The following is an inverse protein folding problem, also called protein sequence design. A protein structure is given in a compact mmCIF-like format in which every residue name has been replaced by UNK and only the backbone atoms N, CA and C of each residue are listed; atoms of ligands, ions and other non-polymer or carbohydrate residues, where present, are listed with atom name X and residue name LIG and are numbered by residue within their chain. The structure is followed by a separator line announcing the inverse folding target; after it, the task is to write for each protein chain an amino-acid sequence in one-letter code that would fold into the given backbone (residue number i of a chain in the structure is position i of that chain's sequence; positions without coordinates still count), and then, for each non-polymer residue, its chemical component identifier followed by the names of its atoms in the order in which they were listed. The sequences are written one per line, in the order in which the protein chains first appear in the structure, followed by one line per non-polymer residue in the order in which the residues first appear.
data_IF_375687613798
#
_entry.id   IF_375687613798
#
_cell.length_a   1.000
_cell.length_b   1.000
_cell.length_c   1.000
_cell.angle_alpha   90.00
_cell.angle_beta   90.00
_cell.angle_gamma   90.00
#
_symmetry.space_group_name_H-M   'P 1'
#
loop_
_entity.id
_entity.type
_entity.pdbx_description
1 polymer ?
#
# COMPACT_ATOMS: atom_id res chain seq x y z
N UNK A 1 -4.55 -15.39 28.04
CA UNK A 1 -5.06 -16.11 27.06
C UNK A 1 -3.87 -15.55 26.13
N UNK A 2 -2.54 -15.99 25.47
CA UNK A 2 -1.98 -15.20 24.81
C UNK A 2 -2.17 -15.35 22.95
N UNK A 3 -2.25 -14.22 23.00
CA UNK A 3 -2.39 -13.80 20.80
C UNK A 3 -1.39 -14.69 19.88
N UNK A 4 -0.48 -15.24 20.65
CA UNK A 4 0.54 -15.91 19.67
C UNK A 4 0.46 -17.42 20.17
N UNK A 5 -0.70 -17.87 20.31
CA UNK A 5 -1.26 -18.97 20.65
C UNK A 5 -2.27 -19.41 19.89
N UNK A 6 -2.90 -18.52 19.27
CA UNK A 6 -4.01 -18.34 18.39
C UNK A 6 -3.84 -17.99 16.75
N UNK A 7 -2.21 -17.85 16.68
CA UNK A 7 -1.66 -17.15 15.25
C UNK A 7 -1.56 -19.04 14.32
N UNK A 8 -1.79 -18.97 12.84
CA UNK A 8 -1.15 -20.13 12.47
C UNK A 8 0.18 -20.02 12.79
N UNK A 9 1.05 -21.30 12.51
CA UNK A 9 2.66 -21.50 12.14
C UNK A 9 2.61 -20.89 11.00
N UNK A 10 2.49 -21.00 10.09
CA UNK A 10 3.33 -19.96 8.92
C UNK A 10 3.09 -18.70 9.21
N UNK A 11 2.09 -17.65 9.55
CA UNK A 11 2.02 -16.14 10.25
C UNK A 11 3.52 -16.04 11.04
N UNK A 12 3.49 -17.39 12.12
CA UNK A 12 4.49 -16.85 12.82
C UNK A 12 5.84 -17.28 12.45
N UNK A 13 5.97 -17.32 11.53
CA UNK A 13 7.13 -18.40 10.62
C UNK A 13 7.57 -16.95 9.41
N UNK A 14 6.52 -16.09 9.38
CA UNK A 14 7.15 -15.01 8.29
C UNK A 14 8.14 -14.22 9.10
N UNK A 15 9.65 -14.06 8.88
CA UNK A 15 10.14 -13.23 9.05
C UNK A 15 9.95 -11.60 8.58
N UNK A 16 10.58 -10.37 9.36
CA UNK A 16 10.40 -9.07 8.66
C UNK A 16 10.69 -8.50 7.90
N UNK A 17 10.54 -7.81 7.01
CA UNK A 17 10.87 -7.77 5.73
C UNK A 17 11.90 -6.32 5.60
N UNK A 18 13.13 -6.87 5.24
CA UNK A 18 14.66 -6.52 5.48
C UNK A 18 14.61 -5.08 4.53
N UNK A 19 13.21 -5.16 3.46
CA UNK A 19 13.04 -3.62 2.71
C UNK A 19 12.64 -2.79 3.73
N UNK A 20 11.62 -2.76 4.44
CA UNK A 20 11.01 -1.94 5.56
C UNK A 20 12.51 -1.50 6.58
N UNK A 21 12.99 -2.73 6.85
CA UNK A 21 13.84 -2.18 8.27
C UNK A 21 15.10 -1.15 7.36
N UNK A 22 14.91 -1.16 6.03
CA UNK A 22 16.43 -0.69 5.38
C UNK A 22 15.59 1.19 5.24
N UNK A 23 14.48 0.67 4.76
CA UNK A 23 13.42 1.94 5.01
C UNK A 23 13.14 3.20 5.60
N UNK A 24 12.95 2.01 7.01
CA UNK A 24 12.81 2.88 8.39
C UNK A 24 13.96 3.50 9.05
N UNK A 25 15.61 3.05 8.10
CA UNK A 25 17.09 3.18 8.39
C UNK A 25 17.04 4.85 8.09
N UNK A 26 16.99 5.13 6.63
CA UNK A 26 17.04 6.04 5.85
C UNK A 26 15.76 6.83 5.64
N UNK A 27 14.55 6.80 5.82
CA UNK A 27 13.74 7.61 6.63
C UNK A 27 14.22 8.85 7.31
N UNK A 28 13.73 9.73 6.71
CA UNK A 28 14.65 11.72 7.25
C UNK A 28 16.00 11.69 7.39
N UNK A 29 16.15 11.15 6.27
CA UNK A 29 17.70 11.35 5.62
C UNK A 29 17.93 12.31 4.44
N UNK A 30 18.21 13.66 4.73
CA UNK A 30 18.33 14.41 3.14
C UNK A 30 19.52 14.46 1.89
N UNK A 31 20.96 13.56 2.72
CA UNK A 31 21.45 13.10 2.06
C UNK A 31 21.53 11.72 1.02
N UNK A 32 20.09 11.18 1.11
CA UNK A 32 19.96 9.83 0.39
C UNK A 32 19.20 10.27 -0.61
N UNK A 33 19.98 9.45 -1.62
CA UNK A 33 19.21 9.15 -3.14
C UNK A 33 18.45 7.79 -2.79
N UNK A 34 17.15 7.97 -3.35
CA UNK A 34 16.44 6.56 -3.39
C UNK A 34 15.62 5.98 -4.07
N UNK A 35 16.56 5.37 -4.94
CA UNK A 35 16.54 4.23 -6.26
C UNK A 35 15.42 2.76 -5.88
N UNK A 36 14.86 2.93 -4.91
CA UNK A 36 14.59 1.78 -4.79
C UNK A 36 12.70 1.92 -4.29
N UNK A 37 12.14 2.85 -4.78
CA UNK A 37 10.98 3.15 -4.73
C UNK A 37 10.12 2.29 -5.73
N UNK A 38 9.54 1.69 -5.49
CA UNK A 38 8.67 0.24 -6.56
C UNK A 38 7.24 1.38 -7.02
N UNK A 39 6.81 2.46 -6.72
CA UNK A 39 5.78 3.19 -7.14
C UNK A 39 6.23 4.10 -8.40
N UNK A 40 6.01 4.71 -9.09
CA UNK A 40 5.27 5.14 -10.67
C UNK A 40 5.67 6.81 -9.91
N UNK A 41 6.80 7.58 -10.69
CA UNK A 41 7.35 8.75 -10.33
C UNK A 41 6.34 10.50 -10.90
N UNK A 42 5.55 9.28 -11.32
CA UNK A 42 4.06 10.46 -11.75
C UNK A 42 3.01 10.45 -11.43
N UNK A 43 2.36 11.23 -11.36
CA UNK A 43 1.14 11.97 -10.90
C UNK A 43 -0.06 11.20 -12.11
N UNK A 44 -0.94 10.10 -11.49
CA UNK A 44 -2.13 9.90 -12.09
C UNK A 44 -2.76 10.78 -12.70
N UNK A 45 -2.93 10.16 -14.39
CA UNK A 45 -3.39 11.07 -15.32
C UNK A 45 -4.67 12.53 -14.70
N UNK A 46 -4.83 13.17 -15.17
CA UNK A 46 -5.70 14.06 -14.81
C UNK A 46 -7.48 13.61 -14.89
N UNK A 47 -7.32 13.16 -16.40
CA UNK A 47 -8.60 12.44 -16.95
C UNK A 47 -9.18 11.03 -15.75
N UNK A 48 -8.13 10.56 -15.53
CA UNK A 48 -8.45 9.42 -14.59
C UNK A 48 -8.70 10.05 -13.21
N UNK A 49 -8.14 11.32 -12.72
CA UNK A 49 -8.39 11.76 -11.46
C UNK A 49 -10.17 12.20 -11.27
N UNK A 50 -10.24 13.10 -12.73
CA UNK A 50 -11.90 13.53 -13.29
C UNK A 50 -13.21 12.10 -12.76
N UNK A 51 -12.49 11.22 -13.81
CA UNK A 51 -13.41 10.82 -13.95
C UNK A 51 -13.47 9.47 -12.13
N UNK A 52 -12.48 9.79 -11.06
CA UNK A 52 -12.86 9.00 -9.74
C UNK A 52 -13.71 10.24 -9.19
N UNK A 53 -13.26 11.15 -9.24
CA UNK A 53 -13.91 12.70 -8.70
C UNK A 53 -15.92 12.52 -8.88
N UNK A 54 -15.90 12.62 -10.15
CA UNK A 54 -17.58 12.18 -10.90
C UNK A 54 -18.10 11.18 -10.52
N UNK A 55 -17.69 9.51 -10.35
CA UNK A 55 -18.24 9.03 -10.08
C UNK A 55 -18.64 9.02 -8.46
N UNK A 56 -17.89 9.48 -7.60
CA UNK A 56 -17.93 9.94 -6.07
C UNK A 56 -19.10 10.82 -5.96
N UNK A 57 -19.00 12.00 -6.73
CA UNK A 57 -20.25 13.13 -6.82
C UNK A 57 -21.72 12.26 -7.52
N UNK A 58 -21.32 11.23 -8.07
CA UNK A 58 -22.99 10.74 -8.58
C UNK A 58 -23.37 9.69 -7.47
N UNK A 59 -22.17 9.55 -5.92
CA UNK A 59 -22.67 8.78 -5.48
C UNK A 59 -22.63 6.92 -5.71
N UNK A 60 -21.75 6.84 -6.44
CA UNK A 60 -21.44 5.29 -6.84
C UNK A 60 -20.80 4.84 -6.06
N UNK A 61 -21.11 4.54 -4.63
CA UNK A 61 -20.13 4.06 -3.71
C UNK A 61 -20.98 2.97 -3.10
N UNK A 62 -21.31 2.00 -3.56
CA UNK A 62 -22.15 0.67 -3.49
C UNK A 62 -20.90 -0.54 -4.23
N UNK A 63 -21.63 -1.80 -3.82
CA UNK A 63 -21.11 -2.71 -4.00
C UNK A 63 -21.40 -2.76 -5.41
N UNK A 64 -20.37 -3.55 -6.28
CA UNK A 64 -20.03 -3.71 -7.81
C UNK A 64 -20.24 -5.69 -7.82
N UNK A 65 -21.02 -5.31 -8.93
CA UNK A 65 -20.86 -7.52 -9.21
C UNK A 65 -19.80 -7.79 -9.02
N UNK A 66 -19.37 -9.17 -8.53
CA UNK A 66 -18.41 -9.49 -8.87
C UNK A 66 -18.33 -10.12 -10.14
N UNK A 67 -17.92 -9.20 -10.65
CA UNK A 67 -17.23 -10.18 -12.53
C UNK A 67 -16.55 -11.55 -12.35
N UNK A 68 -17.42 -12.58 -12.31
CA UNK A 68 -16.34 -13.69 -11.95
C UNK A 68 -16.39 -14.37 -13.87
#
# INVERSE_FOLDING_TARGET
MSLNNKLSKQVKNIPRSGIRDFFELVLGRDDVISLGVGEPDYSTPWHIREAAIYSLEKGETSYTSNLG
#
